data_IF_124889213386
#
_entry.id   IF_124889213386
#
_cell.length_a   1.000
_cell.length_b   1.000
_cell.length_c   1.000
_cell.angle_alpha   90.00
_cell.angle_beta   90.00
_cell.angle_gamma   90.00
#
_symmetry.space_group_name_H-M   'P 1'
#
loop_
_entity.id
_entity.type
_entity.pdbx_description
1 polymer ?
#
# COMPACT_ATOMS: atom_id res chain seq x y z
N UNK A 1 11.56 2.47 -15.84
CA UNK A 1 11.32 1.26 -15.54
C UNK A 1 12.30 0.44 -14.65
N UNK A 2 13.19 0.54 -15.28
CA UNK A 2 14.48 -0.13 -14.67
C UNK A 2 14.78 -0.28 -12.94
N UNK A 3 14.31 1.01 -12.44
CA UNK A 3 14.19 1.00 -11.32
C UNK A 3 13.08 0.49 -10.89
N UNK A 4 11.71 0.09 -11.11
CA UNK A 4 10.42 -0.11 -10.46
C UNK A 4 10.82 -1.48 -10.20
N UNK A 5 11.73 -2.56 -10.00
CA UNK A 5 11.75 -3.50 -8.91
C UNK A 5 11.83 -2.88 -7.55
N UNK A 6 11.58 -1.59 -7.15
CA UNK A 6 11.98 -1.01 -5.85
C UNK A 6 10.36 -0.68 -5.64
N UNK A 7 9.80 -1.09 -6.65
CA UNK A 7 8.41 -0.54 -6.39
C UNK A 7 7.25 -1.94 -4.89
N UNK A 8 8.47 -2.63 -4.84
CA UNK A 8 7.91 -3.30 -3.30
C UNK A 8 9.02 -3.03 -2.25
N UNK A 9 9.57 -1.63 -2.22
CA UNK A 9 10.41 -1.29 -1.41
C UNK A 9 9.60 -1.41 0.24
N UNK A 10 8.27 -0.64 0.14
CA UNK A 10 7.55 -1.09 1.57
C UNK A 10 7.46 -2.37 1.54
N UNK A 11 6.95 -3.09 0.72
CA UNK A 11 6.90 -4.79 1.63
C UNK A 11 8.07 -4.70 2.23
N UNK A 12 9.22 -4.72 1.71
CA UNK A 12 10.55 -5.02 2.29
C UNK A 12 10.77 -4.53 3.34
N UNK A 13 10.53 -3.06 4.13
CA UNK A 13 10.36 -2.04 5.00
C UNK A 13 9.63 -2.89 6.11
N UNK A 14 8.02 -3.24 6.11
CA UNK A 14 7.11 -4.12 6.60
C UNK A 14 7.79 -5.21 7.30
N UNK A 15 8.24 -5.81 6.27
CA UNK A 15 8.80 -7.07 6.82
C UNK A 15 10.10 -7.07 7.86
N UNK A 16 11.08 -6.06 7.20
CA UNK A 16 12.14 -6.12 7.77
C UNK A 16 11.54 -5.53 9.55
N UNK A 17 10.80 -4.82 9.77
CA UNK A 17 10.25 -4.40 10.85
C UNK A 17 9.57 -5.23 11.72
N UNK A 18 8.78 -6.13 11.19
CA UNK A 18 7.98 -7.11 11.81
C UNK A 18 9.12 -8.37 12.55
N UNK A 19 10.29 -8.44 11.66
CA UNK A 19 11.73 -9.27 12.05
C UNK A 19 11.85 -8.53 12.90
N UNK A 20 12.45 -7.45 13.11
CA UNK A 20 13.25 -6.34 13.85
C UNK A 20 12.12 -6.48 15.88
N UNK A 21 10.92 -6.25 15.72
CA UNK A 21 10.01 -6.24 16.21
C UNK A 21 10.27 -7.59 17.38
N UNK A 22 9.50 -8.75 16.84
CA UNK A 22 9.65 -10.28 16.60
C UNK A 22 10.99 -9.90 17.36
N UNK A 23 12.36 -10.08 16.98
CA UNK A 23 13.78 -10.23 17.90
C UNK A 23 13.72 -9.28 18.83
N UNK A 24 13.02 -8.26 19.39
CA UNK A 24 13.16 -7.72 20.13
C UNK A 24 12.11 -7.87 21.42
N UNK A 25 11.03 -8.80 21.28
CA UNK A 25 10.05 -9.82 21.85
C UNK A 25 9.02 -8.34 22.51
N UNK A 26 9.11 -7.35 21.23
CA UNK A 26 8.05 -6.28 22.22
C UNK A 26 6.78 -7.08 22.19
N UNK A 27 6.10 -6.62 23.24
CA UNK A 27 4.78 -7.00 23.61
C UNK A 27 3.65 -6.20 23.00
N UNK A 28 3.54 -6.84 21.59
CA UNK A 28 2.61 -5.84 20.98
C UNK A 28 1.97 -6.69 19.99
N UNK A 29 0.62 -6.58 19.64
CA UNK A 29 0.10 -7.40 18.77
C UNK A 29 -0.32 -6.88 17.32
N UNK A 30 0.90 -7.67 16.37
CA UNK A 30 0.95 -7.33 15.42
C UNK A 30 0.86 -8.05 13.86
N UNK A 31 -0.37 -7.46 13.51
CA UNK A 31 -0.66 -8.23 12.14
C UNK A 31 -0.08 -7.53 10.50
N UNK A 32 0.72 -8.62 9.50
CA UNK A 32 1.03 -7.46 8.64
C UNK A 32 0.24 -8.59 7.27
N UNK A 33 -0.12 -7.39 6.73
CA UNK A 33 -0.60 -7.88 5.43
C UNK A 33 0.04 -7.40 4.37
N UNK A 34 1.05 -8.20 3.44
CA UNK A 34 1.86 -7.70 2.31
C UNK A 34 1.17 -8.20 0.78
N UNK A 35 0.83 -6.78 0.17
CA UNK A 35 0.15 -7.08 -1.33
C UNK A 35 1.33 -7.34 -2.32
N UNK A 36 1.13 -8.69 -3.17
CA UNK A 36 2.22 -8.99 -4.02
C UNK A 36 1.46 -9.25 -5.12
N UNK A 37 2.11 -8.41 -6.61
CA UNK A 37 1.15 -7.99 -7.75
C UNK A 37 2.43 -7.66 -8.84
N UNK A 38 2.34 -8.13 -10.13
CA UNK A 38 3.20 -7.77 -10.89
C UNK A 38 2.60 -6.71 -11.83
N UNK A 39 2.82 -5.72 -12.17
CA UNK A 39 2.03 -4.71 -13.33
C UNK A 39 2.53 -4.81 -14.52
N UNK A 40 2.08 -5.78 -15.28
CA UNK A 40 2.44 -6.56 -16.65
C UNK A 40 1.54 -6.32 -17.90
N UNK A 41 2.58 -5.71 -19.09
CA UNK A 41 1.46 -5.46 -20.35
C UNK A 41 1.36 -7.22 -20.86
N UNK A 42 -0.17 -7.11 -21.19
CA UNK A 42 -0.64 -8.12 -21.84
C UNK A 42 -1.89 -7.85 -22.28
N UNK A 43 -1.92 -9.33 -23.25
CA UNK A 43 -3.66 -9.02 -23.89
C UNK A 43 -4.82 -9.01 -22.73
N UNK A 44 -4.34 -9.28 -21.94
CA UNK A 44 -5.59 -9.45 -20.90
C UNK A 44 -5.12 -8.36 -19.60
N UNK A 45 -4.50 -7.50 -20.03
CA UNK A 45 -4.01 -6.34 -18.92
C UNK A 45 -5.20 -5.34 -18.54
N UNK A 46 -4.93 -4.49 -17.78
CA UNK A 46 -6.39 -3.96 -17.52
C UNK A 46 -6.20 -2.84 -18.54
N UNK A 47 -7.22 -2.09 -18.58
CA UNK A 47 -7.09 -0.78 -19.58
C UNK A 47 -7.48 0.21 -19.03
N UNK A 48 -7.26 1.61 -19.84
CA UNK A 48 -8.05 3.05 -19.46
C UNK A 48 -9.58 2.58 -19.69
N UNK A 49 -10.53 3.00 -18.89
CA UNK A 49 -11.86 3.03 -19.30
C UNK A 49 -12.21 1.56 -18.71
N UNK A 50 -11.79 0.51 -18.23
CA UNK A 50 -11.89 -0.99 -17.02
C UNK A 50 -12.88 -0.19 -16.20
N UNK A 51 -13.64 -1.11 -15.62
CA UNK A 51 -14.64 -0.75 -14.37
C UNK A 51 -13.86 -1.53 -13.72
N UNK A 52 -13.48 -1.73 -12.78
CA UNK A 52 -13.31 -3.08 -11.79
C UNK A 52 -14.24 -2.61 -10.39
N UNK A 53 -14.36 -4.46 -10.07
CA UNK A 53 -15.38 -4.12 -8.61
C UNK A 53 -14.21 -4.35 -7.65
N UNK A 54 -13.91 -3.76 -6.39
CA UNK A 54 -12.71 -4.18 -5.56
C UNK A 54 -13.94 -4.61 -4.16
N UNK A 55 -12.78 -5.25 -3.44
CA UNK A 55 -13.71 -6.04 -2.13
C UNK A 55 -14.46 -5.28 -1.52
N UNK A 56 -14.72 -3.95 -1.41
CA UNK A 56 -15.52 -2.74 -0.82
C UNK A 56 -16.77 -3.39 -1.32
N UNK A 57 -17.25 -3.49 -2.54
CA UNK A 57 -18.52 -3.64 -3.26
C UNK A 57 -18.58 -2.47 -4.05
N UNK A 58 -17.69 -1.69 -4.03
CA UNK A 58 -17.56 -0.04 -4.93
C UNK A 58 -17.46 -0.76 -6.15
N UNK A 59 -17.65 0.43 -7.41
CA UNK A 59 -16.76 0.34 -8.79
C UNK A 59 -15.83 1.40 -8.63
N UNK A 60 -14.89 1.03 -9.15
CA UNK A 60 -13.53 2.35 -9.82
C UNK A 60 -13.59 1.60 -10.84
N UNK A 61 -13.47 2.92 -12.00
CA UNK A 61 -12.74 3.11 -13.50
C UNK A 61 -11.32 3.15 -13.46
N UNK A 62 -10.68 1.99 -14.43
CA UNK A 62 -9.28 2.63 -14.41
C UNK A 62 -9.04 3.64 -15.41
N UNK A 63 -8.90 4.82 -15.09
CA UNK A 63 -8.07 6.18 -16.27
C UNK A 63 -6.61 5.71 -16.34
N UNK A 64 -5.70 5.50 -15.36
CA UNK A 64 -4.53 5.10 -15.25
C UNK A 64 -4.08 3.94 -14.90
N UNK A 65 -3.47 2.87 -15.66
CA UNK A 65 -3.29 1.34 -15.04
C UNK A 65 -1.15 1.58 -14.64
N UNK A 66 -0.99 2.62 -14.45
CA UNK A 66 -0.12 2.84 -13.58
C UNK A 66 -0.48 3.28 -12.06
N UNK A 67 -1.68 3.61 -11.99
CA UNK A 67 -2.21 3.94 -11.06
C UNK A 67 -2.66 2.67 -10.25
N UNK A 68 -1.65 1.26 -9.93
CA UNK A 68 -2.17 0.22 -9.71
C UNK A 68 -2.33 0.14 -7.74
N UNK A 69 -1.43 0.89 -7.44
CA UNK A 69 -0.78 0.18 -6.25
C UNK A 69 -2.25 1.00 -5.57
N UNK A 70 -2.81 1.77 -5.79
CA UNK A 70 -4.02 1.89 -5.03
C UNK A 70 -5.35 1.66 -4.70
N UNK A 71 -4.94 0.37 -6.24
CA UNK A 71 -6.23 -0.30 -6.29
C UNK A 71 -6.17 -1.93 -5.09
N UNK A 72 -4.87 -2.32 -5.38
CA UNK A 72 -4.76 -3.63 -4.98
C UNK A 72 -4.52 -2.89 -2.69
N UNK A 73 -4.23 -1.73 -2.71
CA UNK A 73 -3.95 -0.90 -1.07
C UNK A 73 -5.97 -0.85 -0.88
N UNK A 74 -6.68 -0.46 -1.63
CA UNK A 74 -7.67 -0.38 -1.33
C UNK A 74 -8.49 -1.78 -1.07
N UNK A 75 -7.94 -3.08 -1.45
CA UNK A 75 -8.61 -4.22 -1.30
C UNK A 75 -7.89 -4.70 -0.07
N UNK A 76 -7.11 -4.35 0.38
CA UNK A 76 -5.90 -4.64 1.45
C UNK A 76 -6.32 -4.03 2.55
N UNK A 77 -6.65 -2.90 2.53
CA UNK A 77 -7.43 -2.04 3.46
C UNK A 77 -8.60 -2.68 3.87
N UNK A 78 -9.36 -3.16 2.79
CA UNK A 78 -10.79 -3.61 3.49
C UNK A 78 -10.63 -4.69 4.00
N UNK A 79 -9.76 -5.96 3.53
CA UNK A 79 -9.50 -7.17 4.08
C UNK A 79 -9.04 -7.10 5.62
N UNK A 80 -8.13 -6.04 5.72
CA UNK A 80 -7.91 -5.87 7.25
C UNK A 80 -8.65 -5.36 8.10
N UNK A 81 -9.28 -4.50 7.49
CA UNK A 81 -10.76 -3.91 8.45
C UNK A 81 -11.51 -4.75 8.59
N UNK A 82 -11.86 -5.83 8.03
CA UNK A 82 -13.10 -6.65 7.81
C UNK A 82 -12.97 -7.81 8.77
N UNK A 83 -11.53 -8.44 8.37
CA UNK A 83 -10.69 -10.00 9.38
C UNK A 83 -10.37 -9.58 10.16
N UNK A 84 -9.16 -8.74 10.56
CA UNK A 84 -8.27 -8.41 11.63
C UNK A 84 -9.38 -7.15 13.14
N UNK A 85 -9.94 -6.42 12.25
CA UNK A 85 -10.59 -5.71 12.87
C UNK A 85 -9.51 -4.56 14.01
N UNK A 86 -8.38 -4.30 13.40
CA UNK A 86 -7.43 -3.70 14.42
C UNK A 86 -7.62 -2.61 14.92
N UNK A 87 -7.24 -2.08 15.93
CA UNK A 87 -7.16 -1.08 16.50
C UNK A 87 -6.99 0.16 15.69
N UNK A 88 -4.92 -0.08 14.71
CA UNK A 88 -4.64 0.67 14.47
C UNK A 88 -4.35 0.42 13.09
N UNK A 89 -4.46 0.75 11.84
CA UNK A 89 -3.62 0.42 10.48
C UNK A 89 -2.62 1.52 10.40
N UNK A 90 -1.29 0.84 9.90
CA UNK A 90 -0.71 1.50 9.67
C UNK A 90 -0.13 1.07 7.78
N UNK A 91 0.05 1.95 6.93
CA UNK A 91 0.09 1.50 5.91
C UNK A 91 1.00 2.86 5.24
N UNK A 92 1.93 2.36 4.15
CA UNK A 92 3.14 2.53 3.51
C UNK A 92 3.46 2.19 1.92
N UNK A 93 3.54 2.86 1.02
CA UNK A 93 3.66 2.40 -0.26
C UNK A 93 4.31 3.62 -1.07
N UNK A 94 4.84 3.25 -2.28
CA UNK A 94 5.71 3.76 -3.26
C UNK A 94 5.01 4.50 -4.35
N UNK A 95 3.67 5.50 -3.78
CA UNK A 95 2.51 5.09 -4.34
C UNK A 95 2.68 6.27 -5.45
N UNK A 96 3.52 7.48 -5.29
CA UNK A 96 3.42 8.82 -6.31
C UNK A 96 4.69 9.57 -6.52
N UNK A 97 4.97 9.59 -7.67
CA UNK A 97 6.50 10.74 -7.99
C UNK A 97 6.29 12.11 -7.81
N UNK A 98 4.92 12.48 -7.20
CA UNK A 98 4.22 13.96 -6.79
C UNK A 98 4.75 13.79 -5.64
N UNK A 99 5.25 12.89 -4.59
CA UNK A 99 6.14 13.17 -3.09
C UNK A 99 7.35 13.40 -3.17
N UNK A 100 8.20 13.06 -4.15
CA UNK A 100 9.18 13.29 -4.48
C UNK A 100 9.41 14.80 -4.58
N UNK A 101 8.64 15.73 -5.84
CA UNK A 101 8.59 16.87 -5.73
C UNK A 101 7.92 17.98 -5.12
N UNK A 102 7.32 17.28 -3.80
CA UNK A 102 6.63 17.93 -2.65
C UNK A 102 7.39 18.00 -1.49
N UNK A 103 8.48 17.09 -0.86
CA UNK A 103 8.86 16.46 0.15
C UNK A 103 10.70 16.50 0.22
N UNK A 104 10.92 16.33 -1.39
CA UNK A 104 12.53 16.14 -1.79
C UNK A 104 12.64 14.28 -1.60
N UNK A 105 13.77 14.00 -1.75
CA UNK A 105 14.47 12.67 -1.47
C UNK A 105 14.30 11.66 -0.19
N UNK A 106 14.73 12.91 0.96
CA UNK A 106 14.89 12.59 2.21
C UNK A 106 13.45 12.18 3.34
N UNK A 107 12.36 12.63 2.77
CA UNK A 107 11.34 13.01 3.67
C UNK A 107 9.74 12.50 2.96
N UNK A 108 9.57 11.55 3.68
CA UNK A 108 8.46 10.54 3.19
C UNK A 108 7.09 11.89 3.46
N UNK A 109 6.10 11.38 3.30
CA UNK A 109 4.36 11.89 3.04
C UNK A 109 3.68 11.22 4.12
N UNK A 110 3.35 12.12 4.89
CA UNK A 110 2.64 11.53 5.62
C UNK A 110 0.61 11.76 5.41
N UNK A 111 -0.16 10.87 5.60
CA UNK A 111 -1.34 11.45 5.69
C UNK A 111 -2.26 10.78 6.88
N UNK A 112 -2.82 11.86 8.13
CA UNK A 112 -3.34 10.38 8.87
C UNK A 112 -4.37 11.25 9.50
N UNK A 113 -5.39 10.78 9.44
CA UNK A 113 -6.62 10.79 9.83
C UNK A 113 -7.43 11.10 11.66
N UNK A 114 -5.96 10.40 12.38
CA UNK A 114 -6.63 10.73 13.69
C UNK A 114 -5.37 11.50 13.88
N UNK A 115 -5.20 12.49 14.85
CA UNK A 115 -4.49 13.32 15.14
C UNK A 115 -3.34 13.15 16.38
N UNK A 116 -3.51 11.95 17.41
CA UNK A 116 -3.14 11.66 18.00
C UNK A 116 -1.95 10.26 17.75
N UNK A 117 -1.98 9.88 16.54
CA UNK A 117 -1.22 8.97 15.82
C UNK A 117 -0.07 9.89 14.96
N UNK A 118 -0.01 11.57 14.90
CA UNK A 118 0.82 11.84 14.02
C UNK A 118 2.19 12.40 15.48
N UNK A 119 1.64 12.95 16.69
CA UNK A 119 2.03 13.69 17.84
C UNK A 119 3.10 12.93 18.57
#
# INVERSE_FOLDING_TARGET
MKLMRADMGEVTAFVAATWAIAKLGLHINLSVVTLLTENMPSGKATKPGDIIGPMKGLTVEVDNTDAESRLVLADALTYVSRDFKPHTIIDVATLAGAVLHAFGHVCSAASVEDESLWQ
#
